data_IF_114368229453
#
_entry.id   IF_114368229453
#
_cell.length_a   1.000
_cell.length_b   1.000
_cell.length_c   1.000
_cell.angle_alpha   90.00
_cell.angle_beta   90.00
_cell.angle_gamma   90.00
#
_symmetry.space_group_name_H-M   'P 1'
#
loop_
_entity.id
_entity.type
_entity.pdbx_description
1 polymer ?
#
# COMPACT_ATOMS: atom_id res chain seq x y z
N UNK A 1 15.50 -8.06 2.87
CA UNK A 1 13.95 -7.74 3.57
C UNK A 1 13.18 -8.55 2.09
N UNK A 2 12.03 -9.51 2.42
CA UNK A 2 11.04 -9.98 1.46
C UNK A 2 10.88 -9.35 0.01
N UNK A 3 10.88 -8.16 0.64
CA UNK A 3 11.04 -6.81 -0.27
C UNK A 3 11.60 -5.90 -0.64
N UNK A 4 12.64 -7.15 -1.20
CA UNK A 4 14.50 -5.68 -1.59
C UNK A 4 13.93 -5.62 -3.20
N UNK A 5 12.99 -6.30 -3.78
CA UNK A 5 12.87 -6.28 -5.45
C UNK A 5 11.49 -5.87 -5.62
N UNK A 6 11.23 -4.30 -4.70
CA UNK A 6 10.15 -3.32 -5.54
C UNK A 6 10.30 -3.11 -7.15
N UNK A 7 8.81 -3.91 -7.74
CA UNK A 7 8.80 -3.46 -9.26
C UNK A 7 9.08 -1.97 -8.98
N UNK A 8 9.80 -1.22 -9.24
CA UNK A 8 10.48 0.15 -9.64
C UNK A 8 9.30 1.19 -10.84
N UNK A 9 8.91 -0.02 -11.33
CA UNK A 9 7.94 0.98 -12.96
C UNK A 9 6.87 0.36 -12.00
N UNK A 10 5.98 -0.39 -11.23
CA UNK A 10 4.85 -0.30 -10.15
C UNK A 10 5.01 0.86 -9.29
N UNK A 11 5.75 1.04 -8.62
CA UNK A 11 6.11 2.14 -7.75
C UNK A 11 5.69 3.26 -8.55
N UNK A 12 6.26 3.86 -9.76
CA UNK A 12 6.41 4.65 -10.13
C UNK A 12 4.77 4.85 -10.86
N UNK A 13 4.31 4.42 -11.36
CA UNK A 13 2.69 4.05 -11.56
C UNK A 13 1.96 4.48 -10.61
N UNK A 14 1.92 3.87 -9.15
CA UNK A 14 1.20 4.23 -7.80
C UNK A 14 1.81 6.00 -7.62
N UNK A 15 2.85 6.33 -7.66
CA UNK A 15 2.97 7.52 -7.53
C UNK A 15 2.17 8.93 -8.05
N UNK A 16 2.43 8.07 -9.65
CA UNK A 16 1.49 9.08 -10.55
C UNK A 16 0.39 9.18 -10.19
N UNK A 17 -0.61 8.15 -10.05
CA UNK A 17 -1.70 8.11 -9.49
C UNK A 17 -2.21 8.75 -8.67
N UNK A 18 -1.76 8.48 -7.21
CA UNK A 18 -1.86 9.47 -6.16
C UNK A 18 -1.97 10.56 -6.50
N UNK A 19 -0.57 11.59 -7.43
CA UNK A 19 -0.59 12.84 -7.94
C UNK A 19 -1.45 13.07 -8.91
N UNK A 20 -2.05 12.30 -9.54
CA UNK A 20 -2.68 12.61 -10.50
C UNK A 20 -2.13 13.19 -11.63
N UNK A 21 -0.95 12.32 -12.19
CA UNK A 21 -0.13 12.90 -13.07
C UNK A 21 -0.22 11.40 -13.90
N UNK A 22 -0.78 10.21 -13.65
CA UNK A 22 -0.87 9.40 -14.52
C UNK A 22 -1.12 9.93 -15.72
N UNK A 23 -1.15 9.16 -17.27
CA UNK A 23 -1.68 9.45 -18.49
C UNK A 23 -1.87 7.60 -18.81
N UNK A 24 -2.74 7.96 -19.91
CA UNK A 24 -3.37 6.89 -20.75
C UNK A 24 -2.45 5.87 -21.25
N UNK A 25 -0.76 6.58 -21.27
CA UNK A 25 0.18 5.16 -21.71
C UNK A 25 0.98 5.09 -20.83
N UNK A 26 0.61 5.21 -19.40
CA UNK A 26 1.38 5.09 -17.95
C UNK A 26 1.34 3.17 -17.71
N UNK A 27 0.20 2.62 -18.55
CA UNK A 27 -0.28 1.73 -17.62
C UNK A 27 -1.72 1.58 -17.33
N UNK A 28 -1.98 0.06 -16.74
CA UNK A 28 -2.69 -0.25 -15.97
C UNK A 28 -2.80 0.73 -14.35
N UNK A 29 -3.99 1.06 -13.90
CA UNK A 29 -4.24 1.27 -12.46
C UNK A 29 -4.19 0.27 -11.48
N UNK A 30 -3.55 0.71 -10.52
CA UNK A 30 -3.62 -0.14 -9.31
C UNK A 30 -4.79 0.15 -8.21
N UNK A 31 -5.45 -1.10 -7.58
CA UNK A 31 -6.80 -0.56 -7.35
C UNK A 31 -6.46 -0.49 -6.03
N UNK A 32 -7.73 0.42 -5.43
CA UNK A 32 -7.06 0.51 -4.04
C UNK A 32 -7.84 -0.37 -2.60
N UNK A 33 -7.12 -0.42 -1.27
CA UNK A 33 -7.71 -1.58 -0.67
C UNK A 33 -7.87 -0.48 0.65
N UNK A 34 -8.37 -0.63 1.63
CA UNK A 34 -9.01 -0.13 2.71
C UNK A 34 -8.32 -0.99 3.98
N UNK A 35 -8.19 -0.20 4.76
CA UNK A 35 -7.58 -0.90 6.51
C UNK A 35 -8.90 -1.45 6.96
N UNK A 36 -8.87 -2.11 6.96
CA UNK A 36 -10.58 -2.87 7.83
C UNK A 36 -10.70 -2.73 9.57
N UNK A 37 -11.72 -2.45 10.00
CA UNK A 37 -12.30 -2.39 11.70
C UNK A 37 -12.32 -1.00 11.35
N UNK A 38 -12.96 -0.28 10.62
CA UNK A 38 -13.56 1.16 10.65
C UNK A 38 -13.43 1.89 11.42
N UNK A 39 -13.58 2.69 12.49
CA UNK A 39 -12.87 3.74 12.81
C UNK A 39 -11.62 2.97 14.08
N UNK A 40 -10.79 3.71 13.84
CA UNK A 40 -9.56 3.50 15.01
C UNK A 40 -7.80 3.69 14.60
N UNK A 41 -7.15 2.96 15.06
CA UNK A 41 -6.05 3.22 14.45
C UNK A 41 -5.03 1.86 14.55
N UNK A 42 -4.16 1.37 14.31
CA UNK A 42 -3.09 0.65 13.23
C UNK A 42 -1.76 0.84 14.26
N UNK A 43 -1.03 0.42 14.33
CA UNK A 43 0.87 0.55 14.51
C UNK A 43 1.45 -0.32 13.44
N UNK A 44 1.81 0.01 12.46
CA UNK A 44 2.55 -0.49 11.23
C UNK A 44 4.24 0.16 11.53
N UNK A 45 5.02 -1.06 10.82
CA UNK A 45 6.27 -0.97 10.80
C UNK A 45 6.53 -0.32 9.24
N UNK A 46 7.34 1.09 9.04
CA UNK A 46 7.73 1.74 8.09
C UNK A 46 9.27 1.57 7.48
N UNK A 47 9.51 0.65 6.62
CA UNK A 47 10.88 0.48 6.45
C UNK A 47 12.10 1.18 6.16
N UNK A 48 11.06 2.39 5.08
CA UNK A 48 11.96 3.52 4.63
C UNK A 48 12.93 4.17 5.92
N UNK A 49 11.50 4.33 7.46
CA UNK A 49 12.21 5.38 8.28
C UNK A 49 12.87 4.35 9.28
N UNK A 50 12.88 2.95 8.96
CA UNK A 50 12.99 1.85 10.46
C UNK A 50 12.16 2.51 11.71
N UNK A 51 10.70 2.94 11.22
CA UNK A 51 10.12 3.26 12.94
C UNK A 51 8.90 2.68 12.34
N UNK A 52 8.24 2.66 13.41
CA UNK A 52 6.77 2.35 13.29
C UNK A 52 5.50 3.65 13.34
N UNK A 53 4.75 3.30 12.49
CA UNK A 53 3.90 4.54 12.16
C UNK A 53 2.75 4.52 12.62
N UNK A 54 1.54 5.23 12.81
CA UNK A 54 0.80 5.00 13.34
C UNK A 54 -0.69 5.52 11.87
N UNK A 55 -1.44 4.72 11.92
CA UNK A 55 -1.92 4.51 10.56
C UNK A 55 -3.41 4.62 11.13
N UNK A 56 -4.51 5.08 10.62
CA UNK A 56 -5.93 5.44 10.83
C UNK A 56 -6.56 4.22 10.01
N UNK A 57 -7.65 3.19 10.62
CA UNK A 57 -8.34 2.32 9.95
C UNK A 57 -9.15 3.27 8.85
N UNK A 58 -10.09 2.56 8.00
CA UNK A 58 -10.46 2.88 6.78
C UNK A 58 -9.60 3.98 6.09
N UNK A 59 -8.36 4.27 6.40
CA UNK A 59 -7.63 5.07 5.18
C UNK A 59 -7.34 4.07 3.93
N UNK A 60 -7.20 4.77 2.82
CA UNK A 60 -7.06 4.17 1.23
C UNK A 60 -5.05 3.78 1.04
N UNK A 61 -5.10 3.04 0.81
CA UNK A 61 -3.67 2.27 0.53
C UNK A 61 -3.43 1.69 -0.53
N UNK A 62 -2.59 1.31 -0.93
CA UNK A 62 -2.21 0.57 -2.31
C UNK A 62 -0.94 -0.30 -1.79
N UNK A 63 -0.94 -1.55 -2.74
CA UNK A 63 -0.23 -2.71 -2.22
C UNK A 63 0.90 -2.31 -2.96
N UNK A 64 2.07 -2.85 -2.68
CA UNK A 64 3.34 -2.55 -3.67
C UNK A 64 3.68 -4.12 -4.14
N UNK A 65 3.20 -4.79 -2.76
CA UNK A 65 3.84 -6.05 -3.28
C UNK A 65 3.23 -6.81 -2.15
N UNK A 66 2.73 -8.02 -2.49
CA UNK A 66 1.47 -8.60 -1.22
C UNK A 66 2.54 -10.16 -0.78
N UNK A 67 4.20 -10.09 -1.62
CA UNK A 67 4.74 -10.96 -1.51
C UNK A 67 4.25 -12.69 -1.25
N UNK A 68 4.71 -13.59 -1.05
CA UNK A 68 4.38 -15.08 -1.52
C UNK A 68 3.16 -15.34 -0.62
N UNK A 69 2.63 -16.27 -1.29
CA UNK A 69 1.37 -16.47 -0.52
C UNK A 69 1.11 -16.76 0.70
N UNK A 70 2.01 -17.62 1.03
CA UNK A 70 2.76 -17.89 2.67
C UNK A 70 3.07 -16.41 3.51
N UNK A 71 3.06 -15.60 2.69
CA UNK A 71 3.47 -14.30 4.04
C UNK A 71 2.35 -14.14 4.13
N UNK A 72 2.69 -13.57 5.82
CA UNK A 72 1.04 -12.77 6.18
C UNK A 72 0.77 -11.67 6.24
N UNK A 73 2.00 -10.73 5.67
CA UNK A 73 2.14 -9.51 5.93
C UNK A 73 2.56 -9.12 4.70
N UNK A 74 1.85 -7.91 3.80
CA UNK A 74 1.61 -7.12 2.97
C UNK A 74 2.58 -5.63 3.06
N UNK A 75 3.49 -5.41 1.66
CA UNK A 75 3.98 -3.79 1.47
C UNK A 75 3.10 -3.17 0.96
N UNK A 76 2.41 -2.06 1.65
CA UNK A 76 1.68 -0.81 1.19
C UNK A 76 2.34 0.23 1.45
N UNK A 77 1.47 0.96 0.42
CA UNK A 77 1.76 2.67 1.02
C UNK A 77 0.34 3.67 0.71
N UNK A 78 0.22 4.68 1.71
CA UNK A 78 -1.08 5.26 1.91
C UNK A 78 -1.06 6.34 0.93
N UNK A 79 -2.27 6.73 0.72
CA UNK A 79 -2.74 8.08 -0.18
C UNK A 79 -1.82 9.10 -0.22
N UNK A 80 -1.20 9.27 1.38
CA UNK A 80 -0.27 10.60 1.47
C UNK A 80 1.37 9.87 1.55
N UNK A 81 1.44 8.73 0.61
CA UNK A 81 2.93 8.36 0.53
C UNK A 81 3.15 7.70 1.68
N UNK A 82 3.02 7.15 3.02
CA UNK A 82 4.04 6.69 3.80
C UNK A 82 3.85 5.00 3.27
N UNK A 83 5.35 4.81 3.23
CA UNK A 83 4.98 2.58 2.78
C UNK A 83 5.42 2.76 4.31
N UNK A 84 4.65 1.52 4.68
CA UNK A 84 4.75 0.69 5.44
C UNK A 84 4.44 -1.01 5.37
N UNK A 85 4.24 -1.81 6.29
CA UNK A 85 4.16 -3.55 6.50
C UNK A 85 2.81 -3.65 6.94
N UNK A 86 1.74 -4.59 6.38
CA UNK A 86 0.59 -4.30 6.96
C UNK A 86 0.18 -5.83 7.04
N UNK A 87 -0.47 -6.66 7.80
CA UNK A 87 -1.07 -8.18 7.52
C UNK A 87 -2.22 -8.05 6.63
N UNK A 88 -2.19 -8.93 5.42
CA UNK A 88 -3.17 -9.07 4.23
C UNK A 88 -4.17 -9.14 4.97
N UNK A 89 -4.34 -9.91 6.21
CA UNK A 89 -5.95 -9.74 6.60
C UNK A 89 -6.62 -8.67 7.27
N UNK A 90 -5.64 -7.83 7.41
CA UNK A 90 -6.33 -6.54 8.14
C UNK A 90 -6.52 -5.96 6.55
N UNK A 91 -6.52 -5.73 5.38
CA UNK A 91 -6.51 -5.03 4.44
C UNK A 91 -8.29 -5.68 3.54
N UNK A 92 -8.64 -4.80 3.03
CA UNK A 92 -9.91 -5.62 2.39
C UNK A 92 -9.78 -4.46 0.80
N UNK A 93 -9.83 -4.83 -0.03
CA UNK A 93 -9.68 -4.48 -1.61
C UNK A 93 -11.14 -3.85 -1.93
N UNK A 94 -11.56 -2.59 -2.00
CA UNK A 94 -12.40 -1.96 -2.23
C UNK A 94 -12.95 -1.70 -3.97
N UNK A 95 -11.76 -2.09 -4.89
CA UNK A 95 -11.48 -1.54 -6.41
C UNK A 95 -11.33 -0.54 -6.97
N UNK A 96 -12.32 -0.39 -7.52
CA UNK A 96 -11.74 1.37 -8.22
C UNK A 96 -13.14 2.69 -8.22
N UNK A 97 -13.96 2.30 -6.99
CA UNK A 97 -14.84 3.23 -6.99
C UNK A 97 -14.57 4.61 -7.05
#
# INVERSE_FOLDING_TARGET
MPWDDIDAKKFKILIKQISGTIKDGDGALTPFHIIKGGIGEIWCYQPSTKQVVKLFRGKDIYILDFGAEEDEQCLAMSSDGIVFVIDKDEIEEIGFN
#
